data_IF_218842004177
#
_entry.id   IF_218842004177
#
_cell.length_a   1.000
_cell.length_b   1.000
_cell.length_c   1.000
_cell.angle_alpha   90.00
_cell.angle_beta   90.00
_cell.angle_gamma   90.00
#
_symmetry.space_group_name_H-M   'P 1'
#
loop_
_entity.id
_entity.type
_entity.pdbx_description
1 polymer ?
#
# COMPACT_ATOMS: atom_id res chain seq x y z
N UNK A 1 -14.77 -30.12 -1.06
CA UNK A 1 -14.43 -28.79 -0.70
C UNK A 1 -13.33 -28.65 -0.54
N UNK A 2 -12.40 -27.62 -1.13
CA UNK A 2 -11.02 -27.53 -1.25
C UNK A 2 -10.89 -26.77 0.52
N UNK A 3 -10.05 -27.33 0.98
CA UNK A 3 -9.80 -27.18 2.62
C UNK A 3 -7.97 -27.45 2.77
N UNK A 4 -7.82 -26.64 4.22
CA UNK A 4 -6.38 -26.98 4.91
C UNK A 4 -6.42 -28.31 5.65
N UNK A 5 -5.32 -28.75 5.40
CA UNK A 5 -5.65 -29.82 6.56
C UNK A 5 -3.96 -29.37 7.70
N UNK A 6 -4.06 -29.84 9.00
CA UNK A 6 -3.09 -29.91 9.77
C UNK A 6 -3.09 -30.38 10.97
N UNK A 7 -2.02 -30.84 11.86
CA UNK A 7 -2.34 -31.22 13.22
C UNK A 7 -2.05 -30.04 14.00
N UNK A 8 -2.82 -30.10 15.49
CA UNK A 8 -2.32 -29.26 16.49
C UNK A 8 -2.01 -30.01 17.74
N UNK A 9 -1.02 -30.08 18.21
CA UNK A 9 -0.45 -30.49 19.46
C UNK A 9 -1.02 -29.56 20.81
N UNK A 10 -1.73 -30.11 21.67
CA UNK A 10 -1.99 -29.31 22.87
C UNK A 10 -0.61 -29.40 24.19
N UNK A 11 -0.56 -28.37 24.41
CA UNK A 11 0.67 -28.47 26.27
C UNK A 11 0.15 -30.09 26.44
N UNK A 12 -0.30 -30.56 26.77
CA UNK A 12 -0.64 -31.81 27.43
C UNK A 12 -0.32 -33.36 26.28
N UNK A 13 0.36 -32.25 25.23
CA UNK A 13 0.67 -33.85 24.50
C UNK A 13 -0.25 -34.70 23.30
N UNK A 14 -1.53 -34.12 23.52
CA UNK A 14 -2.80 -34.73 22.45
C UNK A 14 -2.32 -33.96 21.29
N UNK A 15 -2.63 -34.86 20.36
CA UNK A 15 -2.56 -34.10 18.81
C UNK A 15 -3.77 -34.53 18.37
N UNK A 16 -4.35 -33.36 17.66
CA UNK A 16 -5.94 -33.21 16.86
C UNK A 16 -5.25 -33.19 15.26
N UNK A 17 -6.49 -33.21 14.37
CA UNK A 17 -6.51 -33.24 13.24
C UNK A 17 -7.14 -31.75 12.92
N UNK A 18 -7.04 -31.31 12.55
CA UNK A 18 -7.69 -29.96 12.05
C UNK A 18 -7.58 -29.61 11.01
N UNK A 19 -9.35 -29.39 10.29
CA UNK A 19 -9.67 -29.49 8.86
C UNK A 19 -10.51 -27.73 8.88
N UNK A 20 -9.95 -27.12 8.29
CA UNK A 20 -10.73 -25.74 7.80
C UNK A 20 -10.44 -25.80 5.90
N UNK A 21 -11.79 -25.33 5.99
CA UNK A 21 -12.30 -25.18 4.89
C UNK A 21 -12.24 -23.41 4.05
N UNK A 22 -11.65 -23.35 3.13
CA UNK A 22 -11.59 -21.95 2.23
C UNK A 22 -12.31 -21.48 1.53
N UNK A 23 -13.52 -20.43 1.76
CA UNK A 23 -14.15 -19.92 1.21
C UNK A 23 -14.33 -18.63 0.12
N UNK A 24 -15.00 -18.48 -0.53
CA UNK A 24 -14.29 -17.49 -1.84
C UNK A 24 -15.69 -16.58 -2.16
N UNK A 25 -15.37 -15.10 -1.89
CA UNK A 25 -16.44 -14.27 -1.85
C UNK A 25 -15.34 -13.35 -3.11
N UNK A 26 -15.95 -13.55 -4.31
CA UNK A 26 -15.33 -12.57 -5.43
C UNK A 26 -16.07 -11.22 -5.67
N UNK A 27 -15.23 -10.26 -4.95
CA UNK A 27 -15.90 -8.82 -5.77
C UNK A 27 -15.25 -7.86 -5.98
N UNK A 28 -15.62 -6.97 -7.08
CA UNK A 28 -15.09 -6.23 -7.55
C UNK A 28 -14.54 -4.72 -6.31
N UNK A 29 -13.83 -3.97 -6.65
CA UNK A 29 -13.18 -3.26 -5.74
C UNK A 29 -14.19 -1.83 -5.66
N UNK A 30 -14.29 -1.25 -4.77
CA UNK A 30 -15.18 -0.02 -4.41
C UNK A 30 -16.87 -0.60 -4.59
N UNK A 31 -17.14 -2.04 -4.39
CA UNK A 31 -18.61 -2.36 -4.14
C UNK A 31 -18.92 -2.74 -2.83
N UNK A 32 -18.33 -2.31 -1.82
CA UNK A 32 -18.62 -2.78 -0.59
C UNK A 32 -18.23 -3.99 0.24
N UNK A 33 -17.21 -4.27 -0.49
CA UNK A 33 -16.99 -5.32 0.12
C UNK A 33 -16.24 -5.79 2.03
N UNK A 34 -15.95 -4.39 2.23
CA UNK A 34 -15.52 -4.24 3.81
C UNK A 34 -16.83 -4.41 4.49
N UNK A 35 -18.18 -3.62 3.77
CA UNK A 35 -19.73 -3.50 4.64
C UNK A 35 -19.87 -5.10 4.80
N UNK A 36 -19.78 -5.60 3.38
CA UNK A 36 -20.42 -7.47 3.31
C UNK A 36 -19.78 -8.24 4.40
N UNK A 37 -18.35 -8.25 4.49
CA UNK A 37 -18.32 -9.54 5.63
C UNK A 37 -18.37 -8.61 6.74
N UNK A 38 -18.71 -7.37 7.67
CA UNK A 38 -19.39 -6.85 8.89
C UNK A 38 -20.73 -7.56 8.64
N UNK A 39 -21.34 -7.38 7.98
CA UNK A 39 -22.73 -8.05 7.78
C UNK A 39 -22.94 -9.18 7.45
N UNK A 40 -21.57 -9.98 6.88
CA UNK A 40 -21.38 -11.76 6.64
C UNK A 40 -21.23 -11.61 8.71
N UNK A 41 -20.59 -11.09 9.17
CA UNK A 41 -20.35 -11.49 11.14
C UNK A 41 -21.95 -11.36 11.90
N UNK A 42 -22.59 -10.66 11.31
CA UNK A 42 -24.19 -10.41 12.05
C UNK A 42 -24.95 -10.99 11.46
N UNK A 43 -24.92 -11.72 10.47
CA UNK A 43 -25.91 -12.95 9.78
C UNK A 43 -25.45 -14.18 10.34
N UNK A 44 -24.19 -14.15 10.46
CA UNK A 44 -23.70 -15.64 10.64
C UNK A 44 -23.95 -15.67 12.59
N UNK A 45 -24.02 -14.28 13.46
CA UNK A 45 -24.26 -14.85 14.87
C UNK A 45 -25.66 -14.98 14.72
N UNK A 46 -26.44 -14.04 14.24
CA UNK A 46 -28.09 -14.17 14.07
C UNK A 46 -28.49 -15.78 13.86
N UNK A 47 -27.98 -16.56 12.71
CA UNK A 47 -28.33 -17.61 12.23
C UNK A 47 -27.70 -18.44 13.38
N UNK A 48 -26.50 -18.79 13.57
CA UNK A 48 -25.66 -19.95 14.03
C UNK A 48 -25.24 -19.65 15.41
N UNK A 49 -25.23 -18.22 15.67
CA UNK A 49 -24.77 -17.87 17.20
C UNK A 49 -23.26 -17.48 17.59
N UNK A 50 -22.90 -17.81 16.58
CA UNK A 50 -21.39 -17.45 15.82
C UNK A 50 -20.75 -16.27 16.47
N UNK A 51 -19.70 -16.03 17.38
CA UNK A 51 -19.13 -14.70 18.24
C UNK A 51 -18.11 -14.59 18.13
N UNK A 52 -17.42 -15.17 17.38
CA UNK A 52 -15.39 -14.69 17.49
C UNK A 52 -14.86 -14.77 15.81
N UNK A 53 -14.93 -13.22 15.63
CA UNK A 53 -14.28 -13.65 13.90
C UNK A 53 -13.14 -12.86 14.60
N UNK A 54 -11.66 -13.11 13.18
CA UNK A 54 -10.41 -12.52 13.29
C UNK A 54 -10.48 -12.14 11.66
N UNK A 55 -10.41 -10.38 12.02
CA UNK A 55 -10.17 -9.89 10.60
C UNK A 55 -8.72 -9.89 10.15
N UNK A 56 -8.03 -10.43 9.19
CA UNK A 56 -6.92 -10.64 9.12
C UNK A 56 -6.57 -9.62 7.57
N UNK A 57 -5.31 -8.74 7.65
CA UNK A 57 -5.70 -7.79 6.78
C UNK A 57 -3.87 -7.41 6.14
N UNK A 58 -3.17 -7.29 5.06
CA UNK A 58 -2.07 -7.50 4.56
C UNK A 58 -1.36 -6.05 5.09
N UNK A 59 -2.19 -4.46 5.14
CA UNK A 59 -1.41 -3.64 5.16
C UNK A 59 -2.11 -2.81 6.35
N UNK A 60 -1.09 -1.72 6.93
CA UNK A 60 -1.87 -0.77 7.89
C UNK A 60 -3.02 0.33 7.85
N UNK A 61 -3.05 0.58 6.22
CA UNK A 61 -3.83 1.40 5.84
C UNK A 61 -5.11 0.62 5.21
N UNK A 62 -4.92 -0.79 4.78
CA UNK A 62 -6.39 -1.48 5.48
C UNK A 62 -6.82 -1.97 6.74
N UNK A 63 -6.24 -2.11 7.64
CA UNK A 63 -6.19 -2.78 9.07
C UNK A 63 -7.18 -0.98 9.78
N UNK A 64 -6.43 0.21 9.45
CA UNK A 64 -7.48 1.30 9.71
C UNK A 64 -8.24 1.45 8.84
N UNK A 65 -8.73 1.59 7.78
CA UNK A 65 -9.83 1.16 7.12
C UNK A 65 -10.61 0.65 7.42
N UNK A 66 -10.46 -0.80 7.99
CA UNK A 66 -11.83 -1.81 8.33
C UNK A 66 -12.19 -1.37 9.83
N UNK A 67 -11.18 -0.83 10.82
CA UNK A 67 -11.50 -0.26 11.67
C UNK A 67 -12.27 0.72 11.87
N UNK A 68 -12.59 1.91 11.11
CA UNK A 68 -13.14 2.98 10.80
C UNK A 68 -14.52 2.53 10.39
N UNK A 69 -14.46 1.30 9.70
CA UNK A 69 -15.69 0.61 8.60
C UNK A 69 -16.41 0.12 9.99
N UNK A 70 -16.02 -0.71 11.08
CA UNK A 70 -16.53 -1.21 12.10
C UNK A 70 -17.28 0.21 12.83
N UNK A 71 -16.71 1.05 13.18
CA UNK A 71 -16.94 1.94 14.13
C UNK A 71 -18.57 2.80 13.76
N UNK A 72 -18.16 3.27 12.48
CA UNK A 72 -19.31 4.03 11.50
C UNK A 72 -20.30 2.96 10.99
N UNK A 73 -20.15 2.66 11.43
CA UNK A 73 -21.57 1.52 10.58
C UNK A 73 -21.98 0.71 11.99
N UNK A 74 -21.18 1.20 12.91
CA UNK A 74 -22.01 0.63 14.08
C UNK A 74 -23.29 0.96 14.44
N UNK A 75 -24.36 1.63 14.12
CA UNK A 75 -25.61 2.54 14.29
C UNK A 75 -26.63 1.96 13.38
N UNK A 76 -25.71 1.76 11.78
CA UNK A 76 -26.35 0.99 10.61
C UNK A 76 -27.00 -0.69 11.43
N UNK A 77 -25.72 -1.03 11.79
CA UNK A 77 -25.51 -2.53 12.03
C UNK A 77 -26.68 -2.61 13.55
N UNK A 78 -26.68 -1.67 14.26
CA UNK A 78 -26.87 -1.71 15.93
C UNK A 78 -29.06 -1.85 15.40
N UNK A 79 -29.54 -0.53 14.05
CA UNK A 79 -30.85 -0.83 14.24
C UNK A 79 -30.98 -2.26 13.31
N UNK A 80 -30.74 -2.92 12.14
CA UNK A 80 -30.85 -3.87 11.47
C UNK A 80 -30.71 -5.23 12.76
N UNK A 81 -30.07 -5.39 13.60
CA UNK A 81 -30.05 -6.36 14.35
C UNK A 81 -30.31 -6.31 15.84
N UNK A 82 -31.04 -5.73 16.18
CA UNK A 82 -31.79 -5.70 17.52
C UNK A 82 -30.79 -4.96 18.66
N UNK A 83 -29.96 -4.74 18.42
CA UNK A 83 -28.87 -3.90 19.31
C UNK A 83 -28.16 -4.96 20.09
N UNK A 84 -27.56 -6.34 19.21
CA UNK A 84 -26.88 -6.92 19.30
C UNK A 84 -25.22 -6.53 19.50
N UNK A 85 -24.25 -6.57 20.91
CA UNK A 85 -23.31 -5.68 20.85
C UNK A 85 -22.32 -6.30 20.14
N UNK A 86 -21.29 -5.05 19.10
CA UNK A 86 -20.74 -5.35 18.57
C UNK A 86 -19.31 -5.19 18.80
N UNK A 87 -18.24 -5.51 19.18
CA UNK A 87 -16.88 -4.99 19.89
C UNK A 87 -15.68 -5.30 19.34
N UNK A 88 -15.50 -4.38 18.64
CA UNK A 88 -14.43 -4.32 17.80
C UNK A 88 -13.30 -3.93 18.53
N UNK A 89 -12.16 -4.90 18.40
CA UNK A 89 -10.72 -5.14 18.95
C UNK A 89 -9.33 -5.07 17.87
N UNK A 90 -8.92 -3.71 17.90
CA UNK A 90 -7.59 -3.97 17.03
C UNK A 90 -6.46 -4.49 18.13
N UNK A 91 -5.24 -5.54 17.41
CA UNK A 91 -4.24 -6.31 17.65
C UNK A 91 -3.60 -5.02 17.76
N UNK A 92 -3.10 -5.34 19.23
CA UNK A 92 -1.63 -4.19 19.80
C UNK A 92 -1.02 -5.18 20.68
N UNK A 93 0.19 -5.92 20.48
CA UNK A 93 1.26 -6.80 21.03
C UNK A 93 2.31 -6.39 22.06
N UNK A 94 1.36 -4.72 22.71
CA UNK A 94 1.43 -4.17 24.18
C UNK A 94 0.81 -4.25 25.00
N UNK A 95 -0.39 -4.63 24.88
CA UNK A 95 -1.93 -5.32 25.37
C UNK A 95 -2.10 -6.45 25.07
N UNK A 96 -1.73 -7.42 25.07
CA UNK A 96 -1.54 -9.19 25.08
C UNK A 96 -2.71 -10.03 25.69
N UNK A 97 -3.65 -9.12 27.16
CA UNK A 97 -4.59 -9.03 27.94
C UNK A 97 -6.23 -8.66 26.92
N UNK A 98 -6.02 -8.00 25.69
CA UNK A 98 -6.99 -7.98 25.18
C UNK A 98 -7.70 -9.40 24.66
N UNK A 99 -6.04 -10.25 24.23
CA UNK A 99 -7.11 -11.36 23.42
C UNK A 99 -7.62 -12.48 24.55
N UNK A 100 -7.58 -12.11 25.61
CA UNK A 100 -8.27 -13.03 26.32
C UNK A 100 -9.46 -13.00 26.58
N UNK A 101 -9.70 -10.96 26.64
CA UNK A 101 -11.06 -10.34 26.53
C UNK A 101 -11.86 -10.77 25.64
N UNK A 102 -11.10 -11.04 24.32
CA UNK A 102 -11.49 -11.22 22.91
C UNK A 102 -12.01 -13.13 23.65
N UNK A 103 -11.07 -13.76 23.87
CA UNK A 103 -11.96 -15.37 24.00
C UNK A 103 -12.83 -15.02 24.93
N UNK A 104 -12.97 -14.39 25.93
CA UNK A 104 -14.47 -15.18 27.11
C UNK A 104 -14.96 -14.47 26.69
N UNK A 105 -15.36 -13.11 25.74
CA UNK A 105 -16.38 -12.26 25.81
C UNK A 105 -17.44 -12.86 24.75
N UNK A 106 -18.75 -13.28 25.30
CA UNK A 106 -20.38 -13.25 25.31
C UNK A 106 -20.74 -12.27 23.89
N UNK A 107 -20.18 -11.61 23.63
CA UNK A 107 -20.60 -10.42 22.81
C UNK A 107 -19.84 -11.01 21.08
N UNK A 108 -20.70 -10.31 20.08
CA UNK A 108 -20.13 -10.49 18.89
C UNK A 108 -18.47 -9.58 18.70
N UNK A 109 -17.69 -10.26 18.93
CA UNK A 109 -16.11 -9.76 19.16
C UNK A 109 -15.80 -10.00 17.52
N UNK A 110 -14.73 -8.81 17.43
CA UNK A 110 -14.26 -8.53 16.10
C UNK A 110 -12.76 -8.38 16.33
N UNK A 111 -11.70 -9.31 16.09
CA UNK A 111 -10.42 -8.87 16.35
C UNK A 111 -9.81 -8.92 15.16
N UNK A 112 -9.16 -7.55 14.43
CA UNK A 112 -8.63 -6.92 13.58
C UNK A 112 -7.14 -7.04 13.59
N UNK A 113 -6.20 -7.89 13.07
CA UNK A 113 -5.14 -7.87 13.19
C UNK A 113 -4.17 -7.93 11.82
N UNK A 114 -2.95 -7.19 11.20
CA UNK A 114 -2.19 -6.94 10.39
C UNK A 114 -1.76 -8.77 10.11
N UNK A 115 -1.43 -9.21 9.50
CA UNK A 115 -0.45 -10.27 9.07
C UNK A 115 0.75 -10.38 9.37
N UNK A 116 1.62 -8.80 9.19
CA UNK A 116 3.16 -8.90 9.44
C UNK A 116 3.33 -9.24 11.12
N UNK A 117 2.30 -8.44 12.19
CA UNK A 117 1.98 -8.49 13.62
C UNK A 117 2.34 -9.83 14.24
N UNK A 118 2.01 -10.91 13.39
CA UNK A 118 2.03 -12.12 13.83
C UNK A 118 2.51 -13.28 13.14
N UNK A 119 3.15 -12.98 11.65
CA UNK A 119 4.14 -14.01 10.77
C UNK A 119 5.05 -13.95 11.14
N UNK A 120 5.91 -13.40 11.64
CA UNK A 120 7.11 -13.42 11.82
C UNK A 120 7.47 -14.56 13.20
N UNK A 121 8.20 -15.41 13.31
CA UNK A 121 8.62 -16.38 14.70
C UNK A 121 7.97 -17.87 14.43
N UNK A 122 7.32 -18.10 13.43
CA UNK A 122 6.14 -19.42 13.06
C UNK A 122 6.99 -20.13 13.28
N UNK A 123 8.13 -20.64 12.77
CA UNK A 123 9.55 -21.51 12.50
C UNK A 123 10.84 -21.64 13.09
N UNK A 124 10.82 -20.66 14.19
CA UNK A 124 11.98 -20.37 15.08
C UNK A 124 12.28 -21.09 16.22
N UNK A 125 12.64 -22.45 15.97
CA UNK A 125 13.21 -23.50 16.94
C UNK A 125 14.85 -22.69 17.73
N UNK A 126 15.40 -22.29 16.96
CA UNK A 126 16.20 -21.57 17.09
C UNK A 126 16.85 -19.92 17.25
N UNK A 127 15.66 -19.36 18.36
CA UNK A 127 15.52 -17.81 18.37
C UNK A 127 16.42 -17.38 19.39
N UNK A 128 17.04 -17.16 19.21
CA UNK A 128 18.79 -16.72 19.79
C UNK A 128 19.26 -15.31 19.92
N UNK A 129 18.31 -15.01 18.72
CA UNK A 129 18.82 -13.67 18.21
C UNK A 129 17.88 -12.58 18.87
N UNK A 130 17.63 -11.31 19.23
CA UNK A 130 17.17 -10.96 20.14
C UNK A 130 16.31 -9.27 19.68
N UNK A 131 16.27 -9.41 18.77
CA UNK A 131 15.97 -8.38 17.86
C UNK A 131 14.68 -7.97 16.78
N UNK A 132 13.50 -8.57 17.17
CA UNK A 132 12.32 -8.41 16.40
C UNK A 132 11.03 -9.42 16.63
N UNK A 133 11.02 -9.85 18.13
CA UNK A 133 10.15 -11.02 18.30
C UNK A 133 8.81 -10.55 18.51
N UNK A 134 7.73 -11.65 17.86
CA UNK A 134 6.31 -11.48 17.90
C UNK A 134 5.99 -11.35 19.37
N UNK A 135 5.62 -11.13 20.38
CA UNK A 135 5.02 -11.09 21.33
C UNK A 135 3.78 -11.93 21.65
N UNK A 136 3.41 -12.45 20.23
CA UNK A 136 2.04 -13.30 20.46
C UNK A 136 2.83 -14.46 20.20
N UNK A 137 3.20 -15.39 20.19
CA UNK A 137 3.47 -16.35 19.86
C UNK A 137 4.50 -17.18 20.92
N UNK A 138 4.65 -16.04 21.82
CA UNK A 138 5.20 -16.36 22.96
C UNK A 138 4.90 -16.65 24.47
N UNK A 139 5.07 -17.44 25.63
CA UNK A 139 4.91 -17.72 26.47
C UNK A 139 5.16 -16.19 27.30
N UNK A 140 6.95 -16.00 27.09
CA UNK A 140 7.43 -15.65 28.14
C UNK A 140 7.19 -15.83 29.63
N UNK A 141 6.52 -14.88 30.50
CA UNK A 141 6.20 -15.36 32.14
C UNK A 141 4.88 -15.79 32.19
N UNK A 142 4.44 -15.63 31.15
CA UNK A 142 2.74 -16.23 31.29
C UNK A 142 2.81 -17.62 31.14
N UNK A 143 1.18 -18.02 31.73
CA UNK A 143 1.25 -19.58 31.72
C UNK A 143 1.29 -20.01 30.17
N UNK A 144 0.86 -19.52 29.01
CA UNK A 144 0.71 -19.90 28.05
C UNK A 144 0.83 -18.79 26.85
N UNK A 145 1.01 -18.94 25.60
CA UNK A 145 1.10 -17.62 24.66
C UNK A 145 -0.14 -16.91 23.98
N UNK A 146 -0.37 -15.55 24.01
CA UNK A 146 -1.71 -15.04 23.69
C UNK A 146 -2.21 -15.81 22.90
N UNK A 147 -1.53 -16.33 21.62
CA UNK A 147 -2.03 -16.78 20.38
C UNK A 147 -3.28 -18.18 21.00
N UNK A 148 -2.66 -18.70 21.77
CA UNK A 148 -3.27 -19.57 22.51
C UNK A 148 -4.92 -19.46 22.63
N UNK A 149 -5.31 -18.36 23.59
CA UNK A 149 -6.67 -17.67 23.56
C UNK A 149 -7.66 -17.28 22.16
N UNK A 150 -6.76 -17.16 21.06
CA UNK A 150 -7.21 -17.15 20.28
C UNK A 150 -8.05 -18.30 19.01
N UNK A 151 -7.06 -19.48 19.23
CA UNK A 151 -6.64 -20.36 19.13
C UNK A 151 -8.07 -21.14 19.79
N UNK A 152 -7.92 -21.44 21.19
CA UNK A 152 -9.15 -21.82 21.80
C UNK A 152 -10.50 -21.81 21.75
N UNK A 153 -10.68 -20.67 21.14
CA UNK A 153 -12.24 -19.95 20.69
C UNK A 153 -12.64 -20.64 19.01
N UNK A 154 -11.58 -21.01 18.04
CA UNK A 154 -11.71 -21.88 16.68
C UNK A 154 -12.49 -20.66 15.82
N UNK A 155 -11.70 -19.03 16.15
CA UNK A 155 -12.97 -18.23 15.03
C UNK A 155 -13.10 -18.62 14.28
N UNK A 156 -14.04 -18.29 13.30
CA UNK A 156 -14.16 -17.47 12.21
C UNK A 156 -12.94 -16.36 11.47
N UNK A 157 -11.85 -17.02 10.67
CA UNK A 157 -10.98 -16.11 10.25
C UNK A 157 -11.12 -15.39 8.43
N UNK A 158 -11.75 -13.84 8.68
CA UNK A 158 -11.75 -13.12 7.08
C UNK A 158 -10.66 -12.76 6.87
N UNK A 159 -9.95 -12.92 5.81
CA UNK A 159 -9.18 -12.46 5.12
C UNK A 159 -9.41 -11.64 3.78
N UNK A 160 -8.95 -10.38 4.16
CA UNK A 160 -9.29 -9.27 3.15
C UNK A 160 -7.73 -9.21 2.11
N UNK A 161 -8.47 -8.97 0.97
CA UNK A 161 -7.05 -9.47 0.07
C UNK A 161 -6.24 -10.63 -0.14
N UNK A 162 -6.98 -11.72 -0.25
CA UNK A 162 -5.90 -12.93 0.07
C UNK A 162 -4.64 -13.33 -0.76
N UNK A 163 -4.91 -12.80 -1.83
CA UNK A 163 -3.47 -12.84 -2.66
C UNK A 163 -2.38 -12.36 -2.45
N UNK A 164 -2.23 -11.52 -1.28
CA UNK A 164 -1.28 -10.92 -0.54
C UNK A 164 -0.78 -11.99 0.74
N UNK A 165 -1.85 -13.05 1.09
CA UNK A 165 -1.00 -13.98 2.02
C UNK A 165 -0.54 -16.01 1.81
N UNK A 166 -0.43 -15.52 0.29
CA UNK A 166 -0.01 -16.66 -0.32
C UNK A 166 1.20 -17.30 -0.25
N UNK A 167 2.56 -16.91 0.85
CA UNK A 167 3.53 -17.29 0.97
C UNK A 167 3.51 -18.15 2.35
N UNK A 168 3.95 -19.25 2.02
CA UNK A 168 4.01 -20.15 2.95
C UNK A 168 3.95 -19.73 5.09
N UNK A 169 4.68 -18.65 4.71
CA UNK A 169 4.69 -18.48 6.37
C UNK A 169 3.49 -17.24 6.74
N UNK A 170 3.06 -16.70 5.74
CA UNK A 170 1.91 -16.21 6.37
C UNK A 170 0.26 -17.19 6.05
N UNK A 171 0.30 -18.59 5.07
CA UNK A 171 -0.62 -19.48 5.46
C UNK A 171 -0.23 -20.06 6.64
N UNK A 172 0.82 -20.45 6.92
CA UNK A 172 1.38 -21.20 8.43
C UNK A 172 0.51 -19.67 9.52
N UNK A 173 0.64 -18.59 9.11
CA UNK A 173 0.30 -17.85 10.58
C UNK A 173 -0.84 -17.62 10.31
N UNK A 174 -1.84 -17.89 9.37
CA UNK A 174 -3.54 -17.99 9.20
C UNK A 174 -4.30 -18.85 10.36
N UNK A 175 -2.95 -20.36 9.89
CA UNK A 175 -3.63 -21.45 10.07
C UNK A 175 -3.37 -21.83 11.76
N UNK A 176 -2.35 -20.77 12.27
CA UNK A 176 -1.84 -20.74 13.67
C UNK A 176 -3.25 -19.93 14.32
N UNK A 177 -3.82 -19.42 13.89
CA UNK A 177 -5.11 -19.20 14.51
C UNK A 177 -6.46 -19.92 14.49
N UNK A 178 -6.04 -21.20 14.35
CA UNK A 178 -6.69 -22.50 14.62
C UNK A 178 -8.20 -22.34 14.10
N UNK A 179 -8.39 -21.39 12.78
CA UNK A 179 -9.87 -21.23 12.32
C UNK A 179 -10.84 -22.32 12.35
N UNK A 180 -12.35 -21.86 13.02
CA UNK A 180 -13.12 -22.89 11.65
C UNK A 180 -13.14 -23.29 10.53
N UNK A 181 -13.27 -21.79 10.12
CA UNK A 181 -13.10 -21.73 8.58
C UNK A 181 -12.47 -20.77 8.02
N UNK A 182 -12.22 -20.15 6.94
CA UNK A 182 -11.56 -19.17 6.36
C UNK A 182 -12.31 -18.32 5.27
N UNK A 183 -12.81 -17.24 5.29
CA UNK A 183 -13.97 -16.56 4.55
C UNK A 183 -12.91 -15.15 3.48
N UNK A 184 -12.57 -15.62 2.08
CA UNK A 184 -11.94 -14.80 1.32
C UNK A 184 -12.36 -13.85 0.49
N UNK A 185 -12.18 -12.38 1.01
CA UNK A 185 -12.68 -11.29 -0.02
C UNK A 185 -11.17 -10.92 -0.75
N UNK A 186 -12.07 -11.23 -2.00
CA UNK A 186 -11.24 -10.03 -3.01
C UNK A 186 -11.69 -10.12 -4.21
N UNK A 187 -11.08 -8.93 -5.06
CA UNK A 187 -11.48 -8.78 -6.48
C UNK A 187 -10.56 -9.70 -7.19
N UNK A 188 -9.29 -10.08 -6.72
CA UNK A 188 -8.29 -10.75 -7.82
C UNK A 188 -7.59 -11.69 -6.59
N UNK A 189 -8.61 -12.93 -7.06
CA UNK A 189 -8.01 -13.94 -6.17
C UNK A 189 -7.30 -14.95 -7.17
N UNK A 190 -5.93 -15.60 -6.85
CA UNK A 190 -5.01 -16.15 -7.20
C UNK A 190 -5.64 -17.50 -7.70
N UNK A 191 -6.57 -18.05 -6.56
CA UNK A 191 -6.62 -19.35 -6.78
C UNK A 191 -8.04 -19.31 -5.92
N UNK A 192 -9.54 -19.31 -6.42
CA UNK A 192 -10.77 -19.27 -5.55
C UNK A 192 -11.13 -20.66 -5.53
N UNK A 193 -11.01 -20.71 -3.98
CA UNK A 193 -10.76 -21.54 -3.05
C UNK A 193 -12.45 -22.08 -3.04
N UNK A 194 -13.12 -23.08 -3.64
CA UNK A 194 -14.85 -23.16 -3.19
C UNK A 194 -15.32 -21.59 -3.71
N UNK A 195 -15.73 -20.98 -4.21
CA UNK A 195 -16.04 -20.08 -4.49
C UNK A 195 -17.97 -20.04 -4.58
N UNK A 196 -18.09 -19.22 -3.78
CA UNK A 196 -19.51 -19.18 -3.09
C UNK A 196 -20.35 -18.00 -4.15
N UNK A 197 -19.82 -16.61 -4.22
CA UNK A 197 -20.17 -15.66 -5.12
C UNK A 197 -18.95 -14.87 -5.43
N UNK A 198 -19.55 -14.42 -7.55
CA UNK A 198 -18.56 -13.61 -7.53
C UNK A 198 -19.74 -12.27 -8.06
N UNK A 199 -19.35 -10.91 -8.38
CA UNK A 199 -19.25 -9.66 -8.47
C UNK A 199 -18.03 -9.17 -9.57
N UNK A 200 -17.91 -9.68 -10.58
CA UNK A 200 -16.67 -9.23 -11.40
C UNK A 200 -16.85 -7.52 -11.87
N UNK A 201 -15.50 -6.92 -12.40
CA UNK A 201 -15.85 -5.62 -12.74
C UNK A 201 -16.82 -5.34 -13.99
N UNK A 202 -16.81 -6.04 -14.78
CA UNK A 202 -18.35 -5.79 -16.16
C UNK A 202 -19.06 -5.88 -15.49
N UNK A 203 -19.62 -6.77 -14.56
CA UNK A 203 -20.64 -6.84 -13.94
C UNK A 203 -21.23 -5.68 -12.84
N UNK A 204 -19.83 -5.16 -12.20
CA UNK A 204 -20.11 -3.96 -11.56
C UNK A 204 -20.26 -2.90 -12.36
N UNK A 205 -19.62 -2.65 -13.41
CA UNK A 205 -19.79 -1.63 -14.43
C UNK A 205 -21.68 -1.39 -14.78
N UNK A 206 -21.58 -2.52 -15.23
CA UNK A 206 -22.83 -2.91 -15.99
C UNK A 206 -24.09 -2.37 -14.73
N UNK A 207 -23.73 -2.73 -13.47
CA UNK A 207 -24.85 -2.33 -12.84
C UNK A 207 -25.00 -1.14 -12.11
N UNK A 208 -24.02 0.00 -12.76
CA UNK A 208 -23.80 1.02 -12.77
C UNK A 208 -22.78 0.78 -10.77
N UNK A 209 -22.50 0.14 -10.47
CA UNK A 209 -21.97 0.21 -9.23
C UNK A 209 -20.25 0.74 -9.08
N UNK A 210 -19.96 1.13 -10.23
CA UNK A 210 -18.37 1.54 -10.02
C UNK A 210 -18.43 2.82 -11.09
N UNK A 211 -17.45 3.19 -11.32
CA UNK A 211 -17.32 4.67 -12.36
C UNK A 211 -16.50 3.71 -13.40
N UNK A 212 -16.73 4.57 -14.58
CA UNK A 212 -16.07 4.62 -15.73
C UNK A 212 -14.83 4.91 -15.64
N UNK A 213 -13.55 4.27 -16.06
CA UNK A 213 -11.97 4.38 -16.60
C UNK A 213 -12.00 5.24 -17.75
N UNK A 214 -12.12 6.61 -17.57
CA UNK A 214 -11.20 7.46 -18.55
C UNK A 214 -9.85 7.04 -18.69
N UNK A 215 -9.25 7.18 -19.88
CA UNK A 215 -7.86 6.86 -19.92
C UNK A 215 -6.83 8.08 -21.00
N UNK A 216 -6.66 9.43 -20.11
CA UNK A 216 -6.21 10.45 -20.81
C UNK A 216 -4.43 10.10 -21.11
N UNK A 217 -4.34 9.65 -22.34
CA UNK A 217 -2.22 8.77 -23.23
C UNK A 217 -1.85 10.07 -23.29
N UNK A 218 -0.47 10.48 -22.62
CA UNK A 218 -0.13 11.57 -23.07
C UNK A 218 0.96 10.58 -24.04
N UNK A 219 0.90 10.62 -24.59
CA UNK A 219 1.59 9.98 -26.05
C UNK A 219 2.82 11.08 -26.38
N UNK A 220 3.61 11.16 -25.55
CA UNK A 220 5.42 11.87 -26.32
C UNK A 220 5.39 10.86 -27.24
N UNK A 221 5.37 11.68 -28.07
CA UNK A 221 5.73 11.64 -29.51
C UNK A 221 7.03 10.85 -30.68
N UNK A 222 8.10 10.52 -29.64
CA UNK A 222 8.84 9.65 -29.90
C UNK A 222 9.52 8.68 -28.42
N UNK A 223 9.41 9.01 -27.22
CA UNK A 223 10.45 8.32 -26.79
C UNK A 223 9.89 7.12 -25.78
N UNK A 224 8.48 6.63 -26.17
CA UNK A 224 8.84 5.12 -25.62
C UNK A 224 9.83 4.03 -26.32
N UNK A 225 10.62 4.48 -27.10
CA UNK A 225 11.47 3.79 -27.72
C UNK A 225 12.82 3.82 -27.24
N UNK A 226 13.13 4.70 -26.29
CA UNK A 226 14.21 5.33 -25.42
C UNK A 226 14.62 4.10 -24.12
N UNK A 227 16.05 3.46 -24.42
CA UNK A 227 16.44 2.82 -23.44
C UNK A 227 16.77 3.46 -22.18
N UNK A 228 15.78 2.94 -20.72
CA UNK A 228 16.10 3.51 -19.70
C UNK A 228 17.26 3.31 -18.98
N UNK A 229 18.49 4.08 -18.19
CA UNK A 229 19.66 4.20 -17.84
C UNK A 229 19.69 5.33 -16.69
N UNK A 230 19.80 4.65 -15.57
CA UNK A 230 20.49 5.84 -14.63
C UNK A 230 21.60 5.29 -13.99
N UNK A 231 22.60 6.13 -13.66
CA UNK A 231 23.80 5.91 -13.24
C UNK A 231 24.04 6.40 -11.50
N UNK A 232 24.05 5.30 -10.94
CA UNK A 232 23.79 5.60 -9.34
C UNK A 232 25.49 5.33 -8.53
N UNK A 233 26.53 5.15 -8.96
CA UNK A 233 27.67 5.24 -8.45
C UNK A 233 28.77 4.40 -9.05
N UNK A 234 29.66 4.69 -9.20
CA UNK A 234 30.89 4.47 -9.82
C UNK A 234 31.76 4.23 -8.25
N UNK A 235 31.48 2.74 -8.30
CA UNK A 235 32.65 1.94 -7.19
C UNK A 235 34.25 1.39 -7.08
N UNK A 236 35.14 1.67 -6.61
CA UNK A 236 36.54 1.14 -6.64
C UNK A 236 36.33 -0.16 -5.72
N UNK A 237 36.91 -1.06 -6.87
CA UNK A 237 36.91 -2.65 -5.83
C UNK A 237 38.64 -2.62 -5.75
N UNK A 238 39.43 -3.07 -5.18
CA UNK A 238 40.66 -3.60 -5.01
C UNK A 238 41.17 -3.88 -6.32
N UNK A 239 40.90 -4.50 -7.42
CA UNK A 239 41.25 -4.50 -8.94
C UNK A 239 40.71 -3.72 -9.82
N UNK A 240 39.20 -3.45 -9.55
CA UNK A 240 38.54 -3.17 -10.47
C UNK A 240 37.67 -1.89 -10.31
N UNK A 241 37.14 -0.72 -11.15
CA UNK A 241 36.25 0.19 -11.27
C UNK A 241 35.07 -0.97 -11.55
N UNK A 242 33.72 -0.51 -10.84
CA UNK A 242 32.17 -0.89 -11.61
C UNK A 242 31.34 -0.01 -11.32
N UNK A 243 30.54 -0.05 -12.27
CA UNK A 243 29.19 1.11 -11.98
C UNK A 243 28.12 0.92 -12.28
N UNK A 244 27.46 0.79 -10.96
CA UNK A 244 26.23 0.51 -10.59
C UNK A 244 24.96 1.98 -11.65
N UNK A 245 24.70 0.54 -12.50
CA UNK A 245 23.04 1.60 -13.00
C UNK A 245 21.95 1.40 -12.85
N UNK A 246 20.93 1.80 -13.07
CA UNK A 246 19.42 0.91 -13.04
C UNK A 246 19.12 0.86 -14.10
N UNK A 247 18.59 -0.14 -14.59
CA UNK A 247 17.87 -0.57 -16.17
C UNK A 247 16.52 -1.11 -15.81
N UNK A 248 16.01 -1.15 -17.32
CA UNK A 248 14.59 -1.99 -17.50
C UNK A 248 14.97 -3.27 -18.02
N UNK A 249 14.52 -3.99 -16.73
CA UNK A 249 15.09 -5.84 -17.04
C UNK A 249 13.80 -6.67 -17.78
N UNK A 250 13.86 -7.10 -18.01
CA UNK A 250 12.91 -8.25 -19.00
C UNK A 250 12.71 -9.49 -17.21
N UNK A 251 11.12 -9.47 -16.91
CA UNK A 251 10.88 -10.37 -16.01
C UNK A 251 9.52 -11.43 -16.02
N UNK A 252 9.46 -12.55 -15.92
CA UNK A 252 8.12 -13.21 -16.05
C UNK A 252 7.07 -12.53 -15.77
N UNK A 253 7.56 -11.50 -14.91
CA UNK A 253 5.55 -11.14 -14.82
C UNK A 253 5.53 -9.06 -14.97
N UNK A 254 6.31 -9.06 -16.40
CA UNK A 254 6.70 -7.80 -17.13
C UNK A 254 8.17 -7.28 -16.62
N UNK A 255 8.43 -6.03 -17.24
CA UNK A 255 9.24 -5.59 -17.03
C UNK A 255 9.99 -4.71 -16.10
N UNK A 256 10.60 -4.70 -15.26
CA UNK A 256 11.16 -4.09 -13.89
C UNK A 256 11.89 -3.07 -13.89
N UNK A 257 12.60 -2.28 -13.37
CA UNK A 257 13.52 -1.81 -12.89
C UNK A 257 14.51 -2.58 -12.19
N UNK A 258 15.55 -2.79 -12.27
CA UNK A 258 16.34 -3.36 -11.28
C UNK A 258 18.22 -2.48 -11.60
N UNK A 259 18.76 -2.65 -10.40
CA UNK A 259 20.23 -1.71 -10.33
C UNK A 259 21.02 -3.03 -10.81
N UNK A 260 21.73 -3.18 -11.47
CA UNK A 260 22.91 -3.96 -11.93
C UNK A 260 24.55 -3.35 -12.28
N UNK A 261 25.31 -3.91 -11.86
CA UNK A 261 26.98 -3.95 -11.61
C UNK A 261 27.44 -3.80 -13.36
N UNK A 262 27.79 -2.48 -13.88
CA UNK A 262 29.16 -3.19 -15.17
C UNK A 262 30.67 -2.84 -14.97
N UNK A 263 30.91 -3.46 -15.95
CA UNK A 263 32.74 -3.47 -16.02
C UNK A 263 32.83 -2.93 -17.49
N UNK A 264 33.38 -2.18 -18.06
CA UNK A 264 34.19 -2.11 -19.38
C UNK A 264 34.00 -3.45 -20.06
N UNK A 265 32.97 -3.39 -21.42
CA UNK A 265 32.40 -4.33 -21.88
C UNK A 265 31.57 -5.34 -21.80
N UNK A 266 30.85 -4.71 -20.40
CA UNK A 266 29.75 -5.29 -20.38
C UNK A 266 28.29 -4.63 -21.11
N UNK A 267 27.61 -5.54 -21.59
CA UNK A 267 26.64 -5.21 -22.19
C UNK A 267 25.26 -5.12 -21.59
N UNK A 268 24.00 -3.71 -21.89
CA UNK A 268 22.81 -3.83 -21.43
C UNK A 268 21.79 -4.68 -21.54
N UNK A 269 21.95 -5.15 -23.42
CA UNK A 269 21.12 -6.06 -23.77
C UNK A 269 21.55 -7.26 -22.57
N UNK A 270 22.67 -7.77 -22.78
CA UNK A 270 22.66 -9.08 -21.85
C UNK A 270 22.19 -8.73 -20.62
N UNK A 271 22.70 -7.61 -19.87
CA UNK A 271 22.24 -7.32 -18.34
C UNK A 271 20.81 -7.30 -17.97
N UNK A 272 19.91 -6.45 -19.31
CA UNK A 272 18.40 -6.78 -19.33
C UNK A 272 18.02 -7.83 -19.53
N UNK A 273 18.31 -8.88 -19.52
CA UNK A 273 17.68 -9.89 -20.26
C UNK A 273 17.35 -10.19 -21.31
N UNK A 274 18.19 -9.71 -22.71
CA UNK A 274 17.76 -9.50 -23.86
C UNK A 274 16.47 -8.62 -24.02
N UNK A 275 16.56 -7.45 -23.53
CA UNK A 275 15.64 -6.22 -23.70
C UNK A 275 15.95 -5.58 -24.72
N UNK A 276 15.19 -5.44 -25.95
CA UNK A 276 15.25 -5.20 -27.90
C UNK A 276 15.83 -3.39 -27.69
N UNK A 277 15.37 -2.70 -26.74
CA UNK A 277 15.89 -1.26 -26.48
C UNK A 277 17.65 -0.88 -26.24
N UNK A 278 17.82 -1.99 -25.63
CA UNK A 278 19.48 -2.50 -25.51
C UNK A 278 20.44 -2.86 -26.44
N UNK A 279 19.50 -3.19 -27.49
CA UNK A 279 20.35 -4.34 -28.48
C UNK A 279 21.72 -3.16 -29.36
N UNK A 280 21.41 -1.84 -29.49
CA UNK A 280 22.28 -1.03 -30.03
C UNK A 280 22.69 -0.35 -29.00
N UNK A 281 24.29 0.06 -28.91
CA UNK A 281 24.80 1.06 -28.60
C UNK A 281 25.08 1.14 -27.03
N UNK A 282 24.47 -0.01 -26.28
CA UNK A 282 24.64 -0.34 -24.70
C UNK A 282 25.77 -0.79 -24.21
N UNK A 283 27.33 -1.22 -24.85
CA UNK A 283 28.38 -1.43 -24.09
C UNK A 283 28.73 -0.57 -23.44
N UNK A 284 29.69 -0.63 -22.42
CA UNK A 284 30.38 0.51 -21.38
C UNK A 284 31.53 0.15 -21.74
N UNK A 285 32.00 1.47 -22.32
CA UNK A 285 33.26 1.71 -23.08
C UNK A 285 34.59 2.29 -22.06
N UNK A 286 34.18 2.64 -21.73
CA UNK A 286 35.31 3.64 -20.29
C UNK A 286 34.42 4.32 -19.55
N UNK A 287 35.66 3.89 -18.28
CA UNK A 287 35.20 5.06 -17.13
C UNK A 287 35.36 6.46 -17.65
N UNK A 288 35.25 7.53 -17.72
CA UNK A 288 36.05 8.70 -17.85
C UNK A 288 36.39 9.68 -16.94
N UNK A 289 35.84 9.40 -15.35
CA UNK A 289 35.98 9.50 -14.32
C UNK A 289 34.97 8.95 -13.17
N UNK A 290 35.77 9.05 -11.87
CA UNK A 290 34.86 9.00 -11.28
C UNK A 290 33.46 9.40 -10.67
N UNK A 291 33.02 9.97 -11.63
CA UNK A 291 31.22 10.41 -11.88
C UNK A 291 31.19 10.55 -13.35
N UNK A 292 31.51 9.76 -14.45
CA UNK A 292 31.54 9.45 -15.45
C UNK A 292 31.66 8.53 -16.08
N UNK A 293 30.63 7.86 -17.19
CA UNK A 293 30.99 6.82 -17.53
C UNK A 293 30.77 7.03 -19.07
N UNK A 294 31.22 6.03 -20.51
CA UNK A 294 30.83 6.25 -21.78
C UNK A 294 29.91 4.65 -22.03
N UNK A 295 29.17 5.12 -22.69
CA UNK A 295 28.72 4.03 -23.88
C UNK A 295 29.13 3.92 -24.95
N UNK A 296 29.36 2.69 -25.84
CA UNK A 296 30.35 2.70 -27.25
C UNK A 296 29.58 3.66 -28.44
N UNK A 297 27.98 3.34 -28.41
CA UNK A 297 27.16 4.42 -29.05
C UNK A 297 26.07 5.50 -28.54
N UNK A 298 25.74 4.92 -26.93
CA UNK A 298 25.25 6.32 -26.43
C UNK A 298 25.54 7.38 -25.38
N UNK A 299 26.77 7.63 -25.80
CA UNK A 299 27.74 8.87 -25.22
C UNK A 299 28.17 8.58 -23.83
N UNK A 300 28.71 9.45 -23.55
CA UNK A 300 28.42 10.05 -21.89
C UNK A 300 27.19 10.06 -20.58
N UNK A 301 27.60 8.98 -19.92
CA UNK A 301 26.43 9.10 -18.48
C UNK A 301 27.41 9.57 -17.49
N UNK A 302 26.43 10.86 -16.50
CA UNK A 302 27.24 11.10 -15.47
C UNK A 302 26.35 10.87 -14.39
N UNK A 303 27.10 10.44 -13.17
CA UNK A 303 26.53 10.03 -11.87
C UNK A 303 24.94 11.09 -11.16
N UNK A 304 24.61 10.39 -11.28
CA UNK A 304 23.06 10.66 -11.26
C UNK A 304 22.39 11.39 -12.26
N UNK A 305 22.71 11.51 -13.58
CA UNK A 305 21.75 11.52 -15.04
C UNK A 305 21.11 10.09 -14.83
N UNK A 306 19.94 10.65 -15.83
CA UNK A 306 18.99 9.25 -16.04
C UNK A 306 19.21 9.84 -17.72
N UNK A 307 19.04 8.81 -18.66
CA UNK A 307 18.29 8.66 -19.77
C UNK A 307 17.18 7.45 -20.06
N UNK A 308 16.24 7.90 -20.76
CA UNK A 308 14.97 7.11 -20.79
C UNK A 308 14.08 7.43 -19.73
N UNK A 309 12.90 7.97 -19.74
CA UNK A 309 11.84 8.18 -18.90
C UNK A 309 10.97 8.87 -19.31
N UNK A 310 9.92 9.24 -18.82
CA UNK A 310 8.97 10.59 -18.56
C UNK A 310 10.11 11.83 -19.04
N UNK A 311 10.27 12.55 -19.71
CA UNK A 311 10.64 13.88 -19.66
C UNK A 311 10.01 15.16 -18.73
N UNK A 312 10.46 15.78 -17.90
CA UNK A 312 10.72 17.11 -17.18
C UNK A 312 9.44 17.34 -17.79
N UNK A 313 9.22 17.60 -19.20
CA UNK A 313 8.41 18.23 -19.79
C UNK A 313 7.02 17.26 -20.49
N UNK A 314 7.20 16.02 -20.11
CA UNK A 314 6.01 15.07 -20.27
C UNK A 314 5.19 15.00 -18.76
N UNK A 315 6.07 15.15 -17.58
CA UNK A 315 5.80 15.12 -16.27
C UNK A 315 4.96 16.45 -16.08
N UNK A 316 5.58 17.37 -16.09
CA UNK A 316 4.97 18.59 -15.98
C UNK A 316 3.53 18.91 -16.78
N UNK A 317 3.19 18.67 -17.60
CA UNK A 317 2.15 18.55 -18.98
C UNK A 317 1.36 17.25 -18.68
N UNK A 318 1.57 16.14 -18.01
CA UNK A 318 0.96 15.59 -16.85
C UNK A 318 -0.03 16.07 -15.94
N UNK A 319 0.85 16.85 -14.99
CA UNK A 319 0.39 17.37 -14.19
C UNK A 319 -0.56 18.58 -14.63
N UNK A 320 -0.21 19.66 -15.48
CA UNK A 320 -0.81 20.39 -16.15
C UNK A 320 -2.43 19.78 -16.54
N UNK A 321 -1.71 18.90 -17.13
CA UNK A 321 -3.24 18.06 -17.44
C UNK A 321 -4.32 17.65 -16.49
N UNK A 322 -3.87 17.17 -15.58
CA UNK A 322 -4.69 16.77 -14.00
C UNK A 322 -5.16 18.22 -13.51
N UNK A 323 -4.54 18.87 -13.50
CA UNK A 323 -5.41 20.17 -12.57
C UNK A 323 -6.73 20.35 -13.74
N UNK A 324 -5.85 21.00 -15.25
CA UNK A 324 -7.12 21.01 -16.20
C UNK A 324 -8.09 20.40 -16.16
N UNK A 325 -8.08 18.86 -15.64
CA UNK A 325 -9.25 18.21 -16.12
C UNK A 325 -9.69 18.06 -14.54
N UNK A 326 -9.20 18.64 -13.64
CA UNK A 326 -9.86 18.88 -12.15
C UNK A 326 -10.72 20.03 -12.16
N UNK A 327 -10.41 21.31 -12.76
CA UNK A 327 -11.01 22.09 -12.90
C UNK A 327 -12.17 22.12 -13.74
N UNK A 328 -12.18 21.38 -14.77
CA UNK A 328 -13.30 20.86 -15.79
C UNK A 328 -14.27 20.04 -15.07
N UNK A 329 -13.84 19.03 -13.97
CA UNK A 329 -14.96 18.05 -13.54
C UNK A 329 -15.36 18.95 -12.52
N UNK A 330 -14.56 19.63 -11.48
CA UNK A 330 -15.11 20.40 -10.13
C UNK A 330 -16.51 21.46 -10.84
N UNK A 331 -16.32 21.84 -11.99
CA UNK A 331 -17.24 22.97 -12.52
C UNK A 331 -18.53 21.88 -13.20
N UNK A 332 -18.30 20.92 -13.36
CA UNK A 332 -19.53 20.01 -14.07
C UNK A 332 -20.58 19.96 -12.74
N UNK A 333 -20.14 19.59 -11.70
CA UNK A 333 -20.73 18.61 -10.14
C UNK A 333 -20.46 19.92 -9.03
N UNK A 334 -19.97 20.75 -9.31
CA UNK A 334 -20.27 21.80 -8.45
C UNK A 334 -21.72 21.97 -7.80
N UNK A 335 -22.98 22.05 -8.68
CA UNK A 335 -24.60 21.68 -8.09
C UNK A 335 -24.61 20.67 -7.73
N UNK A 336 -24.51 19.82 -7.63
CA UNK A 336 -24.26 18.11 -6.66
C UNK A 336 -23.53 18.38 -5.43
N UNK A 337 -23.00 19.37 -5.17
CA UNK A 337 -22.21 19.55 -3.74
C UNK A 337 -20.94 18.31 -4.14
N UNK A 338 -20.35 17.82 -4.74
CA UNK A 338 -19.61 16.68 -5.25
C UNK A 338 -17.91 17.51 -4.73
N UNK A 339 -17.35 17.01 -3.71
CA UNK A 339 -15.97 17.40 -3.60
C UNK A 339 -15.03 16.61 -4.80
N UNK A 340 -14.71 17.03 -5.49
CA UNK A 340 -13.45 16.82 -6.37
C UNK A 340 -12.21 16.46 -5.89
N UNK A 341 -11.49 15.12 -5.94
CA UNK A 341 -10.38 14.71 -5.47
C UNK A 341 -9.29 14.21 -6.69
N UNK A 342 -7.79 14.56 -6.60
CA UNK A 342 -6.84 14.73 -7.47
C UNK A 342 -5.32 13.36 -6.57
N UNK A 343 -5.53 12.36 -7.38
CA UNK A 343 -4.06 12.09 -6.92
C UNK A 343 -2.99 11.95 -7.72
N UNK A 344 -1.83 12.30 -7.13
CA UNK A 344 -0.41 12.16 -8.08
C UNK A 344 0.16 10.58 -7.75
N UNK A 345 0.66 10.16 -8.10
CA UNK A 345 1.50 9.27 -7.79
C UNK A 345 3.16 9.48 -7.76
N UNK A 346 3.91 10.07 -7.22
CA UNK A 346 5.38 10.32 -7.59
C UNK A 346 6.16 9.63 -7.07
N UNK A 347 7.58 9.33 -8.40
CA UNK A 347 8.70 8.83 -8.19
C UNK A 347 9.76 8.84 -7.27
N UNK A 348 9.72 9.87 -6.81
CA UNK A 348 10.55 10.33 -5.34
C UNK A 348 10.08 11.21 -5.09
N UNK A 349 9.89 11.52 -3.24
CA UNK A 349 9.46 12.54 -2.40
C UNK A 349 10.29 14.05 -2.67
N UNK A 350 11.66 13.95 -2.96
CA UNK A 350 12.08 15.41 -3.34
C UNK A 350 11.52 15.79 -4.60
N UNK A 351 10.99 14.85 -5.32
CA UNK A 351 10.82 16.02 -6.14
C UNK A 351 9.38 16.71 -6.20
N UNK A 352 8.56 16.72 -4.95
CA UNK A 352 7.08 16.97 -4.56
C UNK A 352 7.60 18.27 -3.50
N UNK A 353 8.66 17.54 -2.20
CA UNK A 353 9.21 18.30 -1.11
C UNK A 353 10.68 17.95 -1.11
N UNK A 354 11.22 19.12 -1.48
CA UNK A 354 12.66 19.32 -0.96
C UNK A 354 13.02 19.63 0.51
N UNK A 355 14.42 19.87 0.66
CA UNK A 355 14.96 20.08 1.97
C UNK A 355 16.30 21.63 1.42
N UNK A 356 16.50 22.27 2.08
CA UNK A 356 17.35 23.43 2.31
C UNK A 356 18.31 22.31 3.45
N UNK A 357 19.65 23.22 3.36
CA UNK A 357 20.88 23.05 3.78
C UNK A 357 20.28 23.13 5.93
N UNK A 358 19.99 23.67 5.85
CA UNK A 358 19.37 23.85 7.26
C UNK A 358 18.25 23.27 7.47
N UNK A 359 17.84 22.49 6.78
CA UNK A 359 16.17 21.23 6.98
C UNK A 359 15.30 21.72 6.76
N UNK A 360 14.77 22.76 6.43
CA UNK A 360 13.66 23.73 6.09
C UNK A 360 13.04 22.95 4.68
N UNK A 361 12.00 22.78 4.86
CA UNK A 361 10.90 22.50 3.54
C UNK A 361 10.72 22.87 2.46
N UNK A 362 11.40 22.84 0.97
CA UNK A 362 11.25 23.99 0.31
C UNK A 362 10.46 23.23 -1.18
N UNK A 363 9.95 24.04 -2.26
CA UNK A 363 8.72 23.25 -2.80
C UNK A 363 9.63 22.69 -4.21
N UNK A 364 9.59 21.02 -4.18
CA UNK A 364 10.47 20.57 -5.27
C UNK A 364 9.66 20.54 -6.67
N UNK A 365 10.13 20.52 -7.99
CA UNK A 365 10.04 21.17 -9.32
C UNK A 365 8.38 20.14 -9.44
N UNK A 366 8.11 19.60 -8.92
CA UNK A 366 6.53 19.22 -9.16
C UNK A 366 5.67 19.97 -7.97
N UNK A 367 5.71 20.43 -7.04
CA UNK A 367 5.10 21.47 -6.65
C UNK A 367 4.87 22.89 -7.18
N UNK A 368 6.24 23.40 -7.83
CA UNK A 368 6.60 24.22 -8.62
C UNK A 368 5.65 24.21 -9.64
N UNK A 369 5.34 22.96 -10.49
CA UNK A 369 4.96 22.98 -11.85
C UNK A 369 3.13 22.73 -11.44
N UNK A 370 2.71 22.30 -10.30
CA UNK A 370 1.33 22.28 -10.09
C UNK A 370 0.86 23.23 -9.25
N UNK A 371 1.56 24.76 -8.70
CA UNK A 371 1.29 25.80 -8.42
C UNK A 371 1.06 26.50 -9.37
N UNK A 372 1.81 26.94 -10.20
CA UNK A 372 1.89 27.32 -11.77
C UNK A 372 0.62 26.98 -12.98
N UNK A 373 0.57 25.93 -12.85
CA UNK A 373 -0.40 25.33 -13.65
C UNK A 373 -2.40 25.54 -12.92
N UNK A 374 -1.99 24.99 -11.59
CA UNK A 374 -3.04 25.83 -10.79
C UNK A 374 -3.51 27.36 -11.06
N UNK A 375 -2.21 28.23 -11.06
CA UNK A 375 -2.86 29.34 -10.85
C UNK A 375 -3.31 29.99 -12.41
N UNK A 376 -2.64 29.24 -13.52
CA UNK A 376 -3.11 29.52 -14.90
C UNK A 376 -4.67 28.85 -14.94
N UNK A 377 -5.26 28.03 -14.24
CA UNK A 377 -6.30 27.71 -15.13
C UNK A 377 -7.52 28.51 -13.45
N UNK A 378 -6.99 28.63 -12.71
CA UNK A 378 -7.65 29.58 -11.62
C UNK A 378 -8.11 30.99 -12.38
N UNK A 379 -7.16 31.50 -12.80
CA UNK A 379 -7.38 32.56 -13.74
C UNK A 379 -7.91 33.05 -14.88
N UNK A 380 -8.98 31.43 -15.19
CA UNK A 380 -10.16 31.60 -16.22
C UNK A 380 -10.65 32.16 -15.31
N UNK A 381 -11.74 33.00 -16.77
CA UNK A 381 -13.19 33.22 -16.78
C UNK A 381 -14.36 32.78 -15.96
N UNK A 382 -14.51 31.37 -16.29
CA UNK A 382 -15.28 30.74 -16.13
C UNK A 382 -14.66 29.32 -15.15
N UNK A 383 -13.73 29.59 -14.62
CA UNK A 383 -13.27 28.72 -13.06
C UNK A 383 -12.95 29.71 -12.35
N UNK A 384 -13.05 30.76 -12.27
CA UNK A 384 -12.99 31.87 -11.18
C UNK A 384 -13.91 31.70 -10.31
N UNK A 385 -13.28 32.14 -8.68
CA UNK A 385 -14.08 31.55 -7.30
C UNK A 385 -14.65 29.98 -7.44
N UNK A 386 -13.94 29.28 -8.40
CA UNK A 386 -14.69 27.65 -8.18
C UNK A 386 -13.72 26.99 -7.11
N UNK A 387 -12.31 27.45 -6.61
CA UNK A 387 -11.83 26.75 -5.58
C UNK A 387 -10.99 28.32 -4.74
N UNK A 388 -11.85 28.71 -3.54
CA UNK A 388 -11.40 29.71 -2.86
C UNK A 388 -9.98 29.85 -2.14
N UNK A 389 -9.35 29.09 -2.85
CA UNK A 389 -8.22 28.76 -1.85
C UNK A 389 -6.91 29.48 -2.82
N UNK A 390 -5.62 29.33 -2.49
CA UNK A 390 -4.43 29.66 -3.02
C UNK A 390 -3.93 28.04 -3.45
N UNK A 391 -3.14 28.23 -3.91
CA UNK A 391 -2.30 26.86 -4.81
C UNK A 391 -1.65 25.90 -3.49
N UNK A 392 -1.03 26.52 -2.41
CA UNK A 392 -0.51 26.17 -1.33
C UNK A 392 -1.45 25.74 -0.50
N UNK A 393 -2.29 26.15 -0.44
CA UNK A 393 -3.62 25.33 0.43
C UNK A 393 -4.29 23.70 0.18
N UNK A 394 -4.10 23.87 -1.54
CA UNK A 394 -5.06 22.76 -1.89
C UNK A 394 -5.00 21.74 -2.29
N UNK A 395 -2.75 21.53 -2.17
CA UNK A 395 -2.46 20.86 -2.26
C UNK A 395 -1.64 20.01 -1.06
N UNK A 396 -1.35 18.84 -0.67
CA UNK A 396 -0.38 18.28 0.63
C UNK A 396 0.22 16.89 -0.59
N UNK A 397 1.37 16.98 0.48
CA UNK A 397 1.87 15.27 0.17
C UNK A 397 1.78 14.45 1.55
N UNK A 398 1.58 13.25 1.08
CA UNK A 398 1.05 11.74 1.99
C UNK A 398 2.44 10.78 1.95
N UNK A 399 3.79 10.90 2.60
CA UNK A 399 4.70 10.47 2.72
C UNK A 399 5.15 9.73 4.15
N UNK A 400 6.46 9.14 4.25
CA UNK A 400 6.85 8.61 5.46
C UNK A 400 7.83 9.54 5.54
N UNK A 401 7.92 9.70 7.40
CA UNK A 401 9.01 10.83 7.75
C UNK A 401 10.07 10.01 8.72
N UNK A 402 11.50 10.27 8.21
CA UNK A 402 12.18 10.16 9.77
C UNK A 402 12.39 11.28 10.41
N UNK A 403 12.62 11.00 11.48
CA UNK A 403 13.48 12.29 12.40
C UNK A 403 15.41 12.12 12.32
N UNK A 404 15.12 13.48 11.87
CA UNK A 404 16.82 14.00 11.45
C UNK A 404 17.47 14.99 12.87
N UNK A 405 18.15 14.35 13.67
CA UNK A 405 18.43 14.90 14.86
C UNK A 405 18.05 14.06 16.29
N UNK A 406 18.29 14.97 17.44
CA UNK A 406 18.56 14.23 18.48
C UNK A 406 17.56 15.22 19.62
N UNK A 407 16.48 14.83 20.65
CA UNK A 407 15.78 15.29 21.68
C UNK A 407 14.60 16.53 21.06
N UNK A 408 14.07 17.28 21.37
CA UNK A 408 13.52 18.39 20.54
C UNK A 408 13.62 19.13 19.99
N UNK A 409 14.67 19.63 19.16
CA UNK A 409 15.33 19.78 18.13
C UNK A 409 15.37 19.08 17.06
N UNK A 410 14.60 17.45 16.56
CA UNK A 410 14.75 16.82 16.02
C UNK A 410 13.93 17.48 14.65
N UNK A 411 14.35 17.13 13.67
CA UNK A 411 13.58 17.90 12.47
C UNK A 411 13.03 16.34 11.80
N UNK A 412 11.25 16.82 11.25
CA UNK A 412 10.96 15.33 10.24
C UNK A 412 11.41 15.46 9.21
N UNK A 413 11.69 14.65 8.00
CA UNK A 413 12.74 15.00 7.18
C UNK A 413 11.91 13.93 6.51
N UNK A 414 10.76 14.29 4.94
CA UNK A 414 10.10 13.39 4.32
C UNK A 414 10.79 12.43 3.05
N UNK A 415 11.30 10.84 3.17
CA UNK A 415 11.55 10.28 2.37
C UNK A 415 10.75 9.47 1.62
N UNK A 416 11.77 8.92 0.42
CA UNK A 416 11.07 8.07 0.14
C UNK A 416 11.01 7.00 0.52
N UNK A 417 10.01 5.90 0.49
CA UNK A 417 9.16 4.72 1.54
C UNK A 417 9.05 3.75 0.78
N UNK A 418 9.29 2.61 0.74
CA UNK A 418 9.21 1.25 0.60
C UNK A 418 8.40 0.43 1.40
N UNK A 419 6.86 0.93 1.19
CA UNK A 419 5.57 -0.24 1.61
C UNK A 419 5.92 -0.23 3.00
N UNK A 420 6.97 -0.16 3.86
CA UNK A 420 7.65 -0.66 5.48
C UNK A 420 7.82 -0.10 5.68
N UNK A 421 7.79 0.60 6.74
CA UNK A 421 8.32 1.49 7.46
C UNK A 421 7.21 2.65 8.40
N UNK A 422 7.45 2.43 9.64
CA UNK A 422 7.17 2.78 11.01
C UNK A 422 6.12 4.03 10.79
N UNK A 423 5.27 4.13 12.06
CA UNK A 423 4.38 5.34 12.85
C UNK A 423 5.28 6.49 12.93
N UNK A 424 4.35 7.58 12.48
CA UNK A 424 4.39 8.41 13.36
C UNK A 424 3.73 9.77 12.69
N UNK A 425 2.44 10.31 13.08
CA UNK A 425 1.89 11.58 13.60
C UNK A 425 2.39 12.54 12.71
N UNK A 426 1.46 12.24 11.59
CA UNK A 426 0.90 13.54 10.24
C UNK A 426 -0.58 13.78 10.29
N UNK A 427 -0.91 14.99 10.04
CA UNK A 427 -2.00 15.32 10.19
C UNK A 427 -2.61 15.20 8.51
N UNK A 428 -1.62 15.70 7.95
CA UNK A 428 -2.00 14.77 6.39
C UNK A 428 -2.40 13.10 6.46
N UNK A 429 -1.93 12.27 6.84
CA UNK A 429 -2.01 11.31 7.40
C UNK A 429 -3.62 10.31 8.06
N UNK A 430 -3.51 11.56 8.89
CA UNK A 430 -4.86 11.25 9.83
C UNK A 430 -5.47 12.12 9.13
N UNK A 431 -5.94 13.24 8.35
CA UNK A 431 -6.70 13.71 7.36
C UNK A 431 -7.25 12.63 6.34
N UNK A 432 -5.86 12.13 5.42
CA UNK A 432 -6.41 11.09 4.71
C UNK A 432 -7.07 9.37 5.05
N UNK A 433 -6.57 9.70 6.31
CA UNK A 433 -6.28 8.38 6.57
C UNK A 433 -7.67 7.57 7.70
N UNK A 434 -7.92 8.78 8.52
CA UNK A 434 -9.00 8.61 10.19
C UNK A 434 -9.97 9.72 9.85
N UNK A 435 -9.65 10.99 9.77
CA UNK A 435 -11.14 12.36 8.95
C UNK A 435 -10.95 12.18 7.84
N UNK A 436 -11.52 11.30 7.44
CA UNK A 436 -12.29 10.81 5.66
C UNK A 436 -13.35 12.17 5.46
N UNK A 437 -14.08 12.15 6.40
CA UNK A 437 -15.04 12.94 6.52
C UNK A 437 -14.81 14.25 6.19
N UNK A 438 -13.80 14.65 7.27
CA UNK A 438 -13.31 16.02 7.06
C UNK A 438 -12.74 16.43 5.78
N UNK A 439 -11.71 15.18 4.97
CA UNK A 439 -10.93 15.42 3.60
C UNK A 439 -12.61 16.00 2.53
N UNK A 440 -13.53 15.27 2.80
CA UNK A 440 -14.43 15.12 1.78
C UNK A 440 -15.62 16.30 2.12
N UNK A 441 -15.73 17.25 3.46
CA UNK A 441 -15.95 18.36 3.47
C UNK A 441 -15.28 19.43 2.54
N UNK A 442 -16.43 20.26 1.98
CA UNK A 442 -16.04 21.27 0.92
C UNK A 442 -15.20 22.65 1.68
N UNK A 443 -15.18 23.01 3.13
CA UNK A 443 -14.53 23.50 3.76
C UNK A 443 -13.43 23.40 3.77
N UNK A 444 -12.91 21.84 3.45
CA UNK A 444 -11.14 21.75 3.57
C UNK A 444 -10.27 21.87 2.65
N UNK A 445 -9.52 22.32 2.57
CA UNK A 445 -8.77 23.32 1.30
C UNK A 445 -8.08 22.06 0.61
N UNK A 446 -7.66 20.92 0.69
CA UNK A 446 -6.97 20.00 0.73
C UNK A 446 -8.01 19.04 -0.81
N UNK A 447 -7.93 19.24 -1.54
CA UNK A 447 -7.84 18.63 -3.23
C UNK A 447 -7.56 17.74 -4.48
N UNK A 448 -5.85 18.06 -4.13
CA UNK A 448 -4.36 17.62 -4.81
C UNK A 448 -3.50 16.67 -3.72
N UNK A 449 -3.36 15.76 -3.97
CA UNK A 449 -2.75 14.60 -2.73
C UNK A 449 -1.83 14.29 -3.61
N UNK A 450 -0.19 14.14 -3.00
CA UNK A 450 0.55 13.32 -3.86
C UNK A 450 1.29 12.71 -2.80
N UNK A 451 1.23 11.66 -3.81
CA UNK A 451 1.65 10.19 -3.02
C UNK A 451 2.82 9.20 -3.67
N UNK A 452 4.22 8.85 -2.45
CA UNK A 452 5.10 7.91 -3.04
C UNK A 452 4.60 6.84 -3.35
N UNK A 453 4.01 6.06 -2.59
CA UNK A 453 3.74 4.47 -2.47
C UNK A 453 2.60 3.85 -1.93
N UNK A 454 2.48 4.96 -0.41
CA UNK A 454 1.51 4.15 0.42
C UNK A 454 0.03 4.70 0.26
N UNK A 455 -0.54 5.00 -0.90
CA UNK A 455 -1.87 4.57 -1.87
C UNK A 455 -2.15 3.71 -2.42
N UNK A 456 -0.85 3.04 -2.79
CA UNK A 456 -1.17 1.91 -4.23
C UNK A 456 -2.35 0.50 -3.93
#
# INVERSE_FOLDING_TARGET
>A
MQADRWTVKSDEGQVSDEFCPHLTIEMETGTGKTYTFIRTMYELNKVYGFKKFVVVVPSVAIREGTMKNLEVTRSHFAADYANVPCLPMLYDSNRPNDLRHFAQSDALSVLVINIDSFSKDIDDSNATKKKSINKINQKGERAFAPIEYIKAVKPIVIVDEPQNFETDIRRKAIRNLNPLCTLRYSATHKNPYNLLYKLDPVQAYDLGLVKQIEVDGVESDQSQNQAFIELVAIEQKAKSLTAKVVIDVNEKTGVKRKSVSLKVGDDLYKKSKYREVYADGFILNEFLSDTEIEFNKNGVLRLNEQRGGLSDDVMRFQIERTVAAHFAKLKKVKESGIKVLSLFFIDKVANYRAYDDEGNAVPGKFAQWFEEAFEKYAAKAHYKDLIPYSASEVHNGYFSGDKKGKGAAAKKIWVDSTERGSKKDDDTYTLIMQDKERLLDMAEPLQFIFSHSALR
#
